data_IF_796106774566
#
_entry.id   IF_796106774566
#
_cell.length_a   1.000
_cell.length_b   1.000
_cell.length_c   1.000
_cell.angle_alpha   90.00
_cell.angle_beta   90.00
_cell.angle_gamma   90.00
#
_symmetry.space_group_name_H-M   'P 1'
#
loop_
_entity.id
_entity.type
_entity.pdbx_description
1 polymer ?
#
# COMPACT_ATOMS: atom_id res chain seq x y z
N UNK A 1 -14.69 -2.26 -4.60
CA UNK A 1 -14.22 -2.64 -5.58
C UNK A 1 -13.56 -1.72 -6.63
N UNK A 2 -14.52 -0.95 -6.90
CA UNK A 2 -13.85 -0.30 -8.46
C UNK A 2 -13.59 1.08 -7.99
N UNK A 3 -14.05 1.98 -6.79
CA UNK A 3 -13.19 2.69 -6.08
C UNK A 3 -11.66 2.30 -5.67
N UNK A 4 -11.85 1.61 -5.35
CA UNK A 4 -10.15 1.26 -5.07
C UNK A 4 -9.06 0.83 -6.28
N UNK A 5 -9.86 0.31 -7.23
CA UNK A 5 -9.30 -0.06 -8.46
C UNK A 5 -8.59 0.98 -9.23
N UNK A 6 -10.02 2.30 -9.04
CA UNK A 6 -9.41 3.49 -9.98
C UNK A 6 -8.06 4.11 -9.03
N UNK A 7 -7.86 4.47 -7.66
CA UNK A 7 -7.38 4.61 -6.90
C UNK A 7 -5.89 3.97 -6.89
N UNK A 8 -5.77 2.65 -7.28
CA UNK A 8 -4.50 1.71 -7.34
C UNK A 8 -4.12 2.06 -9.11
N UNK A 9 -5.11 2.22 -9.88
CA UNK A 9 -4.54 3.07 -11.74
C UNK A 9 -4.02 4.20 -11.37
N UNK A 10 -4.42 4.72 -10.26
CA UNK A 10 -3.95 6.59 -10.54
C UNK A 10 -2.97 6.89 -9.30
N UNK A 11 -2.65 5.93 -8.99
CA UNK A 11 -1.48 6.19 -7.59
C UNK A 11 -0.14 6.18 -8.24
N UNK A 12 -0.40 5.08 -9.86
CA UNK A 12 0.97 5.17 -10.23
C UNK A 12 1.55 6.31 -11.15
N UNK A 13 0.64 6.79 -10.97
CA UNK A 13 1.03 8.58 -11.40
C UNK A 13 1.92 9.18 -10.06
N UNK A 14 3.25 9.22 -10.06
CA UNK A 14 3.86 9.79 -8.85
C UNK A 14 3.49 11.28 -8.00
N UNK A 15 2.72 12.24 -9.17
CA UNK A 15 1.98 12.79 -8.38
C UNK A 15 0.81 12.98 -7.41
N UNK A 16 -0.28 12.05 -8.02
CA UNK A 16 -1.43 11.34 -7.53
C UNK A 16 -1.18 10.61 -6.20
N UNK A 17 0.17 9.58 -6.72
CA UNK A 17 0.51 8.96 -5.42
C UNK A 17 1.14 9.64 -4.22
N UNK A 18 1.53 10.30 -4.22
CA UNK A 18 1.97 11.77 -3.11
C UNK A 18 0.71 12.06 -3.04
N UNK A 19 -0.14 12.77 -3.26
CA UNK A 19 -1.48 13.28 -2.63
C UNK A 19 -2.41 12.41 -1.90
N UNK A 20 -2.15 10.80 -2.30
CA UNK A 20 -2.77 9.56 -1.69
C UNK A 20 -2.14 9.59 -0.58
N UNK A 21 -0.71 9.53 -0.16
CA UNK A 21 -0.01 9.66 0.79
C UNK A 21 -0.23 10.63 1.76
N UNK A 22 -0.59 11.85 1.50
CA UNK A 22 -0.78 13.20 2.26
C UNK A 22 -1.92 12.79 2.92
N UNK A 23 -2.90 11.87 2.45
CA UNK A 23 -4.25 11.96 3.52
C UNK A 23 -4.72 11.09 3.82
N UNK A 24 -4.39 10.84 5.44
CA UNK A 24 -4.04 10.08 6.19
C UNK A 24 -5.08 9.48 6.63
N UNK A 25 -6.79 10.30 6.60
CA UNK A 25 -8.02 9.49 6.53
C UNK A 25 -8.46 8.42 5.16
N UNK A 26 -7.97 8.55 4.13
CA UNK A 26 -8.18 7.66 3.18
C UNK A 26 -7.57 6.60 3.34
N UNK A 27 -5.57 6.72 3.62
CA UNK A 27 -4.99 5.58 4.00
C UNK A 27 -5.60 4.55 5.23
N UNK A 28 -6.02 5.23 6.32
CA UNK A 28 -6.68 4.18 7.58
C UNK A 28 -7.94 3.61 6.93
N UNK A 29 -8.72 4.55 6.02
CA UNK A 29 -9.41 3.86 5.11
C UNK A 29 -9.51 2.68 4.00
N UNK A 30 -8.35 2.57 3.75
CA UNK A 30 -7.86 1.61 2.69
C UNK A 30 -7.42 0.40 3.24
N UNK A 31 -6.35 0.82 4.38
CA UNK A 31 -5.90 -0.57 5.82
C UNK A 31 -7.10 -1.21 6.06
N UNK A 32 -8.14 -0.22 6.66
CA UNK A 32 -8.96 -1.14 7.23
C UNK A 32 -9.65 -1.85 6.07
N UNK A 33 -9.82 -1.67 4.53
CA UNK A 33 -10.58 -2.55 4.25
C UNK A 33 -10.02 -3.77 3.95
N UNK A 34 -8.49 -4.15 4.12
CA UNK A 34 -7.73 -5.07 3.93
C UNK A 34 -8.83 -6.33 4.55
N UNK A 35 -9.41 -6.11 5.55
CA UNK A 35 -10.46 -7.03 6.10
C UNK A 35 -11.49 -7.59 5.70
N UNK A 36 -11.41 -7.02 4.36
CA UNK A 36 -13.33 -6.99 3.49
C UNK A 36 -13.33 -8.53 3.33
N UNK A 37 -14.32 -9.26 2.83
CA UNK A 37 -14.13 -10.76 2.64
C UNK A 37 -14.30 -10.64 0.95
N UNK A 38 -14.49 -9.72 0.52
CA UNK A 38 -14.02 -9.55 -1.40
C UNK A 38 -12.69 -9.52 -1.68
N UNK A 39 -12.16 -10.89 -1.76
CA UNK A 39 -10.92 -10.25 -2.31
C UNK A 39 -10.42 -9.87 -3.35
N UNK A 40 -10.94 -9.59 -4.14
CA UNK A 40 -10.94 -8.76 -5.80
C UNK A 40 -10.57 -7.26 -5.02
N UNK A 41 -11.43 -6.94 -4.05
CA UNK A 41 -10.98 -5.38 -3.35
C UNK A 41 -9.64 -5.80 -2.38
N UNK A 42 -9.60 -6.72 -1.65
CA UNK A 42 -8.13 -6.80 -0.95
C UNK A 42 -7.12 -6.51 -2.23
N UNK A 43 -6.81 -7.27 -3.54
CA UNK A 43 -6.36 -7.90 -4.38
C UNK A 43 -6.08 -5.95 -5.06
N UNK A 44 -6.74 -5.05 -5.16
CA UNK A 44 -6.95 -3.60 -5.75
C UNK A 44 -6.67 -3.16 -4.39
N UNK A 45 -6.63 -3.07 -2.74
CA UNK A 45 -5.68 -2.56 -1.77
C UNK A 45 -4.35 -3.04 -1.77
N UNK A 46 -3.99 -4.11 -2.07
CA UNK A 46 -2.58 -4.46 -1.70
C UNK A 46 -1.98 -3.65 -3.43
N UNK A 47 -2.32 -3.70 -3.99
CA UNK A 47 -1.90 -3.01 -5.49
C UNK A 47 -1.38 -1.70 -5.28
N UNK A 48 -2.58 -0.90 -4.78
CA UNK A 48 -2.34 0.47 -4.14
C UNK A 48 -1.70 0.67 -3.08
N UNK A 49 -1.38 0.10 -2.35
CA UNK A 49 -0.23 0.37 -0.90
C UNK A 49 1.01 -0.16 -1.96
N UNK A 50 1.19 -0.94 -2.48
CA UNK A 50 2.32 -1.63 -3.14
C UNK A 50 2.93 -0.42 -3.83
N UNK A 51 2.22 0.46 -4.54
CA UNK A 51 2.49 1.60 -5.51
C UNK A 51 2.86 3.04 -4.76
N UNK A 52 2.08 2.82 -3.98
CA UNK A 52 1.99 4.15 -2.73
C UNK A 52 3.81 3.98 -2.26
N UNK A 53 3.96 2.99 -1.31
CA UNK A 53 5.31 2.58 -0.80
C UNK A 53 6.35 2.69 -2.14
N UNK A 54 6.69 1.94 -2.73
CA UNK A 54 7.30 2.01 -4.14
C UNK A 54 7.28 3.70 -4.98
N UNK A 55 6.84 4.77 -4.92
CA UNK A 55 6.86 5.86 -4.99
C UNK A 55 7.56 6.63 -4.09
N UNK A 56 7.52 6.41 -2.83
CA UNK A 56 8.40 7.32 -1.72
C UNK A 56 9.31 7.22 -1.83
N UNK A 57 10.11 6.62 -2.19
CA UNK A 57 11.40 6.04 -2.33
C UNK A 57 11.76 7.38 -3.69
N UNK A 58 11.22 7.38 -4.66
CA UNK A 58 11.90 7.71 -5.78
C UNK A 58 12.11 9.16 -5.80
N UNK A 59 13.16 9.50 -5.55
CA UNK A 59 14.22 10.59 -5.58
C UNK A 59 14.39 11.72 -6.56
N UNK A 60 13.88 11.39 -7.95
CA UNK A 60 13.51 11.76 -9.04
C UNK A 60 12.93 13.11 -9.17
N UNK A 61 11.82 13.37 -8.43
CA UNK A 61 10.52 14.59 -8.64
C UNK A 61 10.80 15.68 -7.12
N UNK A 62 10.80 16.97 -7.79
CA UNK A 62 11.21 17.92 -6.75
C UNK A 62 10.43 18.91 -5.69
N UNK A 63 9.23 17.94 -5.45
CA UNK A 63 8.38 17.82 -4.16
C UNK A 63 9.00 17.49 -3.31
N UNK A 64 9.95 16.89 -3.18
CA UNK A 64 10.94 15.99 -2.13
C UNK A 64 10.94 16.92 -0.74
N UNK A 65 10.01 17.47 -0.33
CA UNK A 65 10.13 18.13 1.27
C UNK A 65 9.07 16.74 2.22
N UNK A 66 9.68 15.79 2.08
CA UNK A 66 9.35 15.01 3.35
C UNK A 66 8.26 14.57 3.72
N UNK A 67 7.42 13.74 2.41
CA UNK A 67 6.64 13.04 3.45
C UNK A 67 6.67 11.55 3.16
N UNK A 68 7.65 11.18 4.52
CA UNK A 68 7.60 9.20 4.14
C UNK A 68 6.10 8.62 4.39
N UNK A 69 7.09 7.56 3.74
CA UNK A 69 5.32 6.32 3.89
C UNK A 69 5.64 5.89 5.76
N UNK A 70 5.92 6.59 6.40
CA UNK A 70 6.17 6.32 8.04
C UNK A 70 5.05 5.56 8.33
N UNK A 71 4.15 6.64 7.85
CA UNK A 71 2.58 6.25 8.75
C UNK A 71 2.02 4.79 8.23
N UNK A 72 2.79 4.51 6.85
CA UNK A 72 2.11 3.24 6.71
C UNK A 72 3.06 2.23 7.00
N UNK A 73 4.67 2.20 7.41
CA UNK A 73 5.27 1.28 7.42
C UNK A 73 4.97 1.21 9.30
N UNK A 74 4.83 2.64 10.14
CA UNK A 74 4.25 2.20 11.48
C UNK A 74 2.73 1.62 11.80
N UNK A 75 1.95 1.19 10.49
CA UNK A 75 0.60 0.59 10.41
C UNK A 75 0.64 -0.86 11.21
N UNK A 76 0.59 -1.15 12.15
CA UNK A 76 0.20 -2.69 12.73
C UNK A 76 -0.70 -3.29 12.09
N UNK A 77 -2.28 -2.45 11.71
CA UNK A 77 -2.74 -3.08 11.07
C UNK A 77 -2.96 -3.60 9.79
N UNK A 78 -1.95 -2.58 9.05
CA UNK A 78 -1.10 -2.91 7.48
C UNK A 78 0.02 -4.57 7.83
N UNK A 79 0.86 -4.35 8.89
CA UNK A 79 1.10 -5.42 8.76
C UNK A 79 1.02 -6.77 9.04
N UNK A 80 -0.16 -6.94 9.85
CA UNK A 80 -1.17 -7.78 10.79
C UNK A 80 -1.85 -8.58 9.36
N UNK A 81 -2.85 -7.56 8.76
CA UNK A 81 -2.95 -7.92 7.41
C UNK A 81 -2.19 -8.72 6.02
N UNK A 82 -1.24 -7.92 6.09
CA UNK A 82 -0.34 -8.55 5.21
C UNK A 82 0.16 -10.24 5.66
N UNK A 83 0.29 -9.94 6.87
CA UNK A 83 0.76 -11.64 7.31
C UNK A 83 0.07 -12.75 7.01
N UNK A 84 -1.91 -12.24 7.48
CA UNK A 84 -2.78 -12.78 7.89
C UNK A 84 -2.97 -13.08 6.54
N UNK A 85 -2.54 -12.72 5.21
CA UNK A 85 -3.01 -13.03 3.77
C UNK A 85 -2.15 -13.83 3.27
N UNK A 86 -0.37 -13.53 3.61
CA UNK A 86 0.49 -14.77 3.15
C UNK A 86 0.44 -15.90 3.91
N UNK A 87 -0.49 -16.28 5.16
CA UNK A 87 -0.43 -17.79 5.88
C UNK A 87 -1.56 -17.97 5.68
N UNK A 88 -2.55 -17.43 5.03
CA UNK A 88 -4.12 -18.28 5.18
C UNK A 88 -4.65 -18.33 3.46
N UNK A 89 -4.16 -17.04 2.77
CA UNK A 89 -4.43 -17.52 1.05
C UNK A 89 -4.19 -18.12 0.33
N UNK A 90 -5.37 -18.73 -0.49
CA UNK A 90 -5.21 -20.04 -0.96
C UNK A 90 -4.56 -19.08 -2.63
N UNK A 91 -5.36 -17.63 -2.71
CA UNK A 91 -5.07 -17.01 -3.85
C UNK A 91 -3.86 -16.41 -4.11
N UNK A 92 -3.25 -17.21 -5.54
CA UNK A 92 -1.75 -17.22 -6.04
C UNK A 92 -1.52 -15.40 -5.71
N UNK A 93 -2.58 -14.54 -6.37
CA UNK A 93 -2.78 -13.21 -6.78
C UNK A 93 -2.33 -11.85 -5.51
N UNK A 94 -3.00 -12.81 -4.67
CA UNK A 94 -3.21 -12.44 -3.16
C UNK A 94 -1.41 -12.27 -2.48
N UNK A 95 -1.23 -13.76 -2.58
CA UNK A 95 -0.22 -14.15 -1.94
C UNK A 95 1.27 -13.36 -2.99
N UNK A 96 1.10 -13.63 -4.00
CA UNK A 96 2.37 -12.42 -5.22
C UNK A 96 1.92 -11.11 -4.42
N UNK A 97 1.38 -10.59 -4.48
CA UNK A 97 1.02 -9.05 -4.43
C UNK A 97 1.06 -8.90 -3.10
N UNK A 98 0.59 -9.78 -1.94
CA UNK A 98 1.29 -9.42 -0.63
C UNK A 98 2.59 -9.54 0.03
N UNK A 99 3.50 -10.61 -0.39
CA UNK A 99 4.86 -10.54 -0.80
C UNK A 99 5.24 -9.50 -1.32
N UNK A 100 5.05 -9.02 -2.30
CA UNK A 100 5.96 -7.71 -2.97
C UNK A 100 5.84 -6.55 -2.41
N UNK A 101 4.38 -6.61 -1.62
CA UNK A 101 3.99 -5.17 -0.59
C UNK A 101 4.86 -5.25 0.53
N UNK A 102 5.00 -6.40 1.14
CA UNK A 102 5.94 -6.91 2.58
C UNK A 102 7.52 -6.36 1.82
N UNK A 103 7.88 -6.85 0.99
CA UNK A 103 9.48 -6.60 0.38
C UNK A 103 9.64 -5.28 0.19
N UNK A 104 8.79 -4.38 -0.04
CA UNK A 104 8.69 -3.09 -0.04
C UNK A 104 8.57 -2.55 1.03
N UNK A 105 7.74 -3.09 1.89
CA UNK A 105 7.53 -2.34 3.11
C UNK A 105 8.66 -2.71 4.46
N UNK A 106 9.01 -3.98 4.42
CA UNK A 106 10.80 -4.11 4.66
C UNK A 106 11.73 -3.39 4.43
N UNK A 107 12.01 -3.13 3.15
CA UNK A 107 12.78 -2.24 2.34
C UNK A 107 12.98 -0.98 2.95
N UNK A 108 11.88 -0.30 3.24
CA UNK A 108 11.73 0.93 3.87
C UNK A 108 12.03 1.26 5.19
N UNK A 109 11.99 -0.22 6.24
CA UNK A 109 11.80 0.01 7.51
C UNK A 109 13.25 0.82 7.95
N UNK A 110 14.35 0.32 6.96
CA UNK A 110 15.80 -0.16 7.12
C UNK A 110 16.18 1.45 7.16
N UNK A 111 15.74 2.67 7.37
CA UNK A 111 16.18 4.18 7.43
C UNK A 111 15.99 5.16 7.92
N UNK A 112 15.63 4.64 9.21
CA UNK A 112 15.55 5.50 10.91
C UNK A 112 16.54 5.02 11.37
#
# INVERSE_FOLDING_TARGET
EIGIGILANLSCQQKIGHEILLDSELLTGVVNLMSSEDSQTIIQIVRLLDNLIHYSDNKSYHYSKNKSCSSLLDDEALWMSVAFILENSLKEELLIGSAKLLENLTRHMKHD
#
